data_IF_857098971407
#
_entry.id   IF_857098971407
#
_cell.length_a   1.000
_cell.length_b   1.000
_cell.length_c   1.000
_cell.angle_alpha   90.00
_cell.angle_beta   90.00
_cell.angle_gamma   90.00
#
_symmetry.space_group_name_H-M   'P 1'
#
loop_
_entity.id
_entity.type
_entity.pdbx_description
1 polymer ?
#
# COMPACT_ATOMS: atom_id res chain seq x y z
N UNK A 1 -72.37 -16.21 -76.48
CA UNK A 1 -72.32 -16.73 -74.59
C UNK A 1 -71.94 -18.49 -74.81
N UNK A 2 -71.32 -18.73 -74.06
CA UNK A 2 -70.66 -20.39 -74.26
C UNK A 2 -71.81 -20.96 -73.82
N UNK A 3 -72.41 -22.07 -74.48
CA UNK A 3 -73.06 -22.83 -74.74
C UNK A 3 -73.67 -24.17 -72.91
N UNK A 4 -73.76 -23.99 -72.44
CA UNK A 4 -73.85 -25.30 -71.15
C UNK A 4 -74.17 -26.43 -71.80
N UNK A 5 -72.92 -27.17 -71.76
CA UNK A 5 -73.76 -28.74 -71.97
C UNK A 5 -73.15 -29.36 -70.86
N UNK A 6 -74.47 -29.83 -70.57
CA UNK A 6 -74.75 -31.02 -69.50
C UNK A 6 -75.27 -32.55 -70.37
N UNK A 7 -74.52 -33.11 -70.49
CA UNK A 7 -74.51 -34.48 -70.72
C UNK A 7 -75.22 -35.09 -69.71
N UNK A 8 -76.21 -35.38 -69.90
CA UNK A 8 -76.88 -36.55 -68.88
C UNK A 8 -77.59 -37.73 -69.76
N UNK A 9 -76.68 -38.96 -69.60
CA UNK A 9 -76.72 -40.31 -70.12
C UNK A 9 -77.62 -40.91 -69.02
N UNK A 10 -78.87 -41.27 -69.90
CA UNK A 10 -80.04 -42.25 -68.51
C UNK A 10 -80.47 -43.10 -69.32
N UNK A 11 -80.82 -44.63 -68.73
CA UNK A 11 -80.77 -45.71 -69.33
C UNK A 11 -82.79 -46.03 -68.27
N UNK A 12 -83.37 -45.85 -68.84
CA UNK A 12 -84.95 -46.35 -68.21
C UNK A 12 -85.74 -47.10 -69.03
N UNK A 13 -86.33 -48.12 -68.24
CA UNK A 13 -87.19 -49.07 -68.47
C UNK A 13 -88.98 -48.77 -67.92
N UNK A 14 -89.94 -48.87 -68.28
CA UNK A 14 -91.36 -48.80 -68.09
C UNK A 14 -91.50 -47.83 -66.64
N UNK A 15 -91.00 -46.67 -67.20
CA UNK A 15 -91.25 -45.72 -66.50
C UNK A 15 -92.45 -44.50 -67.20
N UNK A 16 -93.15 -44.01 -66.63
CA UNK A 16 -94.18 -43.29 -67.20
C UNK A 16 -93.72 -41.50 -67.13
N UNK A 17 -93.57 -40.92 -66.43
CA UNK A 17 -92.24 -39.72 -66.56
C UNK A 17 -91.10 -39.71 -65.82
N UNK A 18 -90.34 -38.93 -66.18
CA UNK A 18 -88.85 -38.70 -65.29
C UNK A 18 -89.14 -37.41 -65.24
N UNK A 19 -88.89 -36.73 -64.42
CA UNK A 19 -88.58 -35.46 -63.58
C UNK A 19 -87.03 -35.12 -63.22
N UNK A 20 -85.77 -34.24 -64.37
CA UNK A 20 -84.51 -34.10 -63.94
C UNK A 20 -84.74 -32.61 -62.89
N UNK A 21 -84.38 -32.35 -61.83
CA UNK A 21 -84.83 -31.08 -60.85
C UNK A 21 -82.96 -30.89 -60.32
N UNK A 22 -82.61 -29.92 -60.69
CA UNK A 22 -81.16 -29.76 -60.47
C UNK A 22 -81.57 -28.41 -58.82
N UNK A 23 -80.94 -28.92 -58.01
CA UNK A 23 -80.79 -28.70 -56.51
C UNK A 23 -81.28 -26.84 -56.55
N UNK A 24 -81.98 -26.13 -55.83
CA UNK A 24 -81.98 -24.69 -55.69
C UNK A 24 -80.26 -23.97 -55.64
N UNK A 25 -80.20 -25.16 -54.48
CA UNK A 25 -77.81 -24.54 -54.14
C UNK A 25 -77.64 -24.55 -55.35
N UNK A 26 -77.37 -25.23 -56.62
CA UNK A 26 -76.38 -25.06 -57.56
C UNK A 26 -76.55 -24.13 -58.13
N UNK A 27 -75.38 -22.98 -57.90
CA UNK A 27 -74.87 -21.74 -58.49
C UNK A 27 -74.05 -22.28 -59.74
N UNK A 28 -74.46 -21.77 -60.75
CA UNK A 28 -73.70 -21.97 -62.21
C UNK A 28 -73.28 -20.37 -62.11
N UNK A 29 -71.60 -20.68 -62.48
CA UNK A 29 -70.84 -19.89 -63.03
C UNK A 29 -69.99 -19.86 -63.90
N UNK A 30 -69.81 -18.86 -65.07
CA UNK A 30 -68.74 -19.30 -66.21
C UNK A 30 -67.51 -19.65 -66.21
N UNK A 31 -67.12 -20.31 -66.42
CA UNK A 31 -65.09 -20.36 -66.44
C UNK A 31 -64.64 -18.79 -66.43
N UNK A 32 -64.87 -18.50 -67.14
CA UNK A 32 -64.35 -16.72 -67.75
C UNK A 32 -64.44 -16.09 -66.42
N UNK A 33 -65.87 -16.47 -65.61
CA UNK A 33 -66.09 -15.57 -64.13
C UNK A 33 -65.35 -16.26 -63.19
N UNK A 34 -65.07 -17.59 -62.80
CA UNK A 34 -64.83 -17.98 -61.67
C UNK A 34 -63.09 -17.37 -61.98
N UNK A 35 -62.08 -18.09 -63.56
CA UNK A 35 -60.94 -17.77 -63.50
C UNK A 35 -60.54 -16.15 -63.48
N UNK A 36 -61.66 -15.10 -63.74
CA UNK A 36 -61.28 -13.31 -63.03
C UNK A 36 -61.50 -13.59 -61.70
N UNK A 37 -62.54 -14.06 -60.61
CA UNK A 37 -62.34 -14.07 -59.67
C UNK A 37 -61.43 -14.79 -58.60
N UNK A 38 -60.54 -15.67 -59.41
CA UNK A 38 -59.22 -16.04 -58.75
C UNK A 38 -58.17 -15.21 -58.98
N UNK A 39 -57.83 -14.75 -60.24
CA UNK A 39 -56.98 -13.72 -60.33
C UNK A 39 -57.19 -12.64 -59.48
N UNK A 40 -58.31 -12.03 -59.62
CA UNK A 40 -58.84 -10.38 -58.30
C UNK A 40 -58.37 -11.19 -56.90
N UNK A 41 -59.06 -12.64 -56.20
CA UNK A 41 -58.31 -13.18 -55.06
C UNK A 41 -56.95 -13.13 -54.78
N UNK A 42 -55.92 -13.52 -56.00
CA UNK A 42 -54.56 -13.77 -55.85
C UNK A 42 -53.84 -12.31 -55.33
N UNK A 43 -54.10 -11.15 -56.57
CA UNK A 43 -53.91 -9.70 -56.06
C UNK A 43 -53.97 -9.44 -54.85
N UNK A 44 -55.05 -10.00 -54.28
CA UNK A 44 -55.44 -9.54 -53.01
C UNK A 44 -54.58 -9.79 -51.96
N UNK A 45 -54.58 -11.03 -52.29
CA UNK A 45 -53.19 -11.98 -51.19
C UNK A 45 -51.96 -11.63 -50.95
N UNK A 46 -51.46 -11.29 -52.76
CA UNK A 46 -50.28 -10.60 -52.78
C UNK A 46 -50.30 -8.96 -52.14
N UNK A 47 -50.96 -8.46 -52.58
CA UNK A 47 -50.80 -7.23 -51.57
C UNK A 47 -50.90 -6.95 -50.32
N UNK A 48 -51.75 -8.23 -49.46
CA UNK A 48 -51.87 -8.13 -48.61
C UNK A 48 -50.62 -8.80 -47.98
N UNK A 49 -49.90 -9.92 -48.44
CA UNK A 49 -48.70 -10.22 -47.68
C UNK A 49 -47.53 -9.38 -48.13
N UNK A 50 -47.34 -8.41 -49.09
CA UNK A 50 -46.28 -7.18 -49.12
C UNK A 50 -46.45 -6.34 -48.10
N UNK A 51 -47.90 -5.54 -47.99
CA UNK A 51 -48.51 -4.74 -46.89
C UNK A 51 -47.86 -5.31 -45.16
N UNK A 52 -47.80 -6.84 -45.37
CA UNK A 52 -47.58 -7.67 -43.59
C UNK A 52 -46.22 -7.56 -43.69
N UNK A 53 -45.33 -8.47 -44.85
CA UNK A 53 -43.83 -8.07 -45.00
C UNK A 53 -43.26 -6.60 -44.96
N UNK A 54 -43.94 -5.52 -45.28
CA UNK A 54 -42.98 -4.14 -45.31
C UNK A 54 -43.63 -3.58 -43.58
N UNK A 55 -45.12 -3.88 -43.11
CA UNK A 55 -44.84 -3.69 -41.57
C UNK A 55 -44.33 -4.29 -40.67
N UNK A 56 -43.93 -5.36 -40.93
CA UNK A 56 -43.19 -6.11 -40.06
C UNK A 56 -41.92 -6.01 -40.51
N UNK A 57 -41.06 -5.83 -41.27
CA UNK A 57 -39.70 -5.05 -41.56
C UNK A 57 -39.49 -3.84 -40.85
N UNK A 58 -40.39 -2.84 -40.93
CA UNK A 58 -40.58 -1.74 -40.12
C UNK A 58 -39.92 -2.13 -38.63
N UNK A 59 -41.08 -2.56 -37.80
CA UNK A 59 -40.93 -3.00 -36.58
C UNK A 59 -39.87 -3.86 -35.98
N UNK A 60 -39.09 -4.77 -37.08
CA UNK A 60 -37.76 -5.04 -36.96
C UNK A 60 -36.71 -4.70 -37.02
N UNK A 61 -36.32 -3.36 -38.01
CA UNK A 61 -35.48 -2.10 -38.18
C UNK A 61 -36.14 -1.26 -36.77
N UNK A 62 -37.14 -1.03 -35.88
CA UNK A 62 -37.34 -0.23 -35.13
C UNK A 62 -36.40 -1.16 -33.90
N UNK A 63 -36.53 -1.82 -34.04
CA UNK A 63 -36.05 -3.20 -32.85
C UNK A 63 -34.47 -3.30 -32.77
N UNK A 64 -34.06 -3.53 -33.99
CA UNK A 64 -32.68 -3.28 -34.39
C UNK A 64 -31.86 -1.73 -33.77
N UNK A 65 -32.54 -1.04 -34.12
CA UNK A 65 -32.08 0.82 -33.61
C UNK A 65 -32.10 0.55 -31.85
N UNK A 66 -32.73 0.05 -31.03
CA UNK A 66 -32.97 -0.06 -29.64
C UNK A 66 -31.55 -1.24 -29.34
N UNK A 67 -31.48 -2.13 -30.17
CA UNK A 67 -30.24 -3.05 -29.30
C UNK A 67 -28.77 -2.00 -29.83
N UNK A 68 -28.67 -1.47 -31.09
CA UNK A 68 -27.43 -0.81 -31.14
C UNK A 68 -27.30 0.33 -30.05
N UNK A 69 -28.75 1.16 -30.38
CA UNK A 69 -28.59 2.28 -29.58
C UNK A 69 -28.63 2.50 -27.87
N UNK A 70 -29.06 0.89 -27.34
CA UNK A 70 -29.30 0.63 -25.57
C UNK A 70 -28.15 1.16 -25.06
N UNK A 71 -27.79 1.99 -24.34
CA UNK A 71 -27.10 2.71 -23.44
C UNK A 71 -26.45 2.09 -23.05
N UNK A 72 -26.68 0.81 -22.70
CA UNK A 72 -26.13 -0.20 -22.19
C UNK A 72 -24.89 -0.21 -22.63
N UNK A 73 -24.58 -0.77 -23.56
CA UNK A 73 -23.57 -1.33 -24.35
C UNK A 73 -22.69 0.00 -24.30
N UNK A 74 -22.70 1.04 -24.56
CA UNK A 74 -21.83 2.22 -24.78
C UNK A 74 -21.74 2.61 -23.10
N UNK A 75 -22.64 2.32 -22.12
CA UNK A 75 -22.22 2.89 -20.76
C UNK A 75 -21.18 1.63 -19.94
N UNK A 76 -21.49 0.12 -20.01
CA UNK A 76 -20.66 -1.03 -19.91
C UNK A 76 -19.18 -0.62 -20.30
N UNK A 77 -19.14 -0.08 -21.88
CA UNK A 77 -17.96 0.34 -22.21
C UNK A 77 -17.39 1.11 -21.73
N UNK A 78 -17.42 2.14 -20.85
CA UNK A 78 -17.19 3.25 -19.94
C UNK A 78 -16.48 2.75 -18.57
N UNK A 79 -17.05 1.68 -18.36
CA UNK A 79 -16.34 0.63 -17.35
C UNK A 79 -15.72 0.22 -17.46
N UNK A 80 -14.06 0.16 -17.23
CA UNK A 80 -12.70 -0.95 -17.58
C UNK A 80 -13.14 -1.66 -15.86
N UNK A 81 -13.49 -3.13 -16.15
CA UNK A 81 -13.24 -3.85 -15.60
C UNK A 81 -11.34 -4.35 -15.12
N UNK A 82 -10.96 -3.66 -13.80
CA UNK A 82 -9.20 -3.35 -13.65
C UNK A 82 -9.25 -4.70 -12.63
N UNK A 83 -9.74 -6.04 -13.19
CA UNK A 83 -9.56 -7.25 -12.19
C UNK A 83 -8.06 -7.97 -12.50
N UNK A 84 -7.22 -7.51 -13.19
CA UNK A 84 -5.70 -7.56 -13.26
C UNK A 84 -4.78 -6.63 -13.08
N UNK A 85 -4.04 -6.87 -13.62
CA UNK A 85 -2.76 -5.89 -13.60
C UNK A 85 -2.63 -5.29 -15.10
N UNK A 86 -3.00 -3.79 -15.21
CA UNK A 86 -3.62 -3.21 -15.88
C UNK A 86 -2.31 -2.08 -16.32
N UNK A 87 -2.06 -1.83 -18.24
CA UNK A 87 -1.24 -0.57 -18.18
C UNK A 87 -1.65 0.19 -19.05
N UNK A 88 -1.55 1.54 -17.86
CA UNK A 88 -2.61 2.56 -18.66
C UNK A 88 -1.20 3.48 -18.93
N UNK A 89 -1.56 4.27 -20.31
CA UNK A 89 -0.81 5.26 -20.85
C UNK A 89 -0.81 6.30 -20.52
N UNK A 90 -0.08 8.00 -20.79
CA UNK A 90 -0.71 9.23 -20.84
C UNK A 90 -0.90 9.24 -18.95
N UNK A 91 -0.89 11.07 -18.94
CA UNK A 91 -1.53 11.88 -17.65
C UNK A 91 -3.00 11.28 -17.58
N UNK A 92 -3.20 10.62 -16.26
CA UNK A 92 -3.83 10.87 -15.25
C UNK A 92 -4.56 11.79 -13.81
N UNK A 93 -5.46 12.49 -14.32
CA UNK A 93 -5.72 13.52 -12.84
C UNK A 93 -6.20 12.87 -12.28
N UNK A 94 -6.06 12.70 -10.75
CA UNK A 94 -6.97 12.07 -9.64
C UNK A 94 -7.26 13.56 -9.00
N UNK A 95 -9.11 13.69 -8.87
CA UNK A 95 -9.33 14.51 -8.32
C UNK A 95 -9.37 14.41 -6.55
N UNK A 96 -8.88 12.67 -6.27
CA UNK A 96 -8.61 12.68 -4.65
C UNK A 96 -7.19 12.07 -4.99
N UNK A 97 -6.68 12.27 -3.88
CA UNK A 97 -5.16 10.66 -3.79
C UNK A 97 -5.66 9.73 -3.76
N UNK A 98 -4.86 8.89 -5.21
CA UNK A 98 -5.25 7.52 -4.76
C UNK A 98 -4.57 6.77 -3.70
N UNK A 99 -5.23 5.57 -3.07
CA UNK A 99 -5.22 4.84 -1.57
C UNK A 99 -4.91 3.41 -2.28
N UNK A 100 -3.79 3.03 -1.41
CA UNK A 100 -3.68 1.12 -1.55
C UNK A 100 -3.77 0.89 -0.64
N UNK A 101 -4.68 -0.22 -0.08
CA UNK A 101 -4.35 -1.42 0.64
C UNK A 101 -3.39 -1.98 0.48
N UNK A 102 -2.52 -2.39 0.05
CA UNK A 102 -1.37 -3.20 0.23
C UNK A 102 -0.28 -2.68 0.04
N UNK A 103 0.81 -3.32 0.40
CA UNK A 103 2.07 -2.53 0.97
C UNK A 103 2.85 -2.74 -0.48
N UNK A 104 3.68 -2.13 -0.43
CA UNK A 104 4.66 -1.59 -1.42
C UNK A 104 5.88 -2.88 -1.37
N UNK A 105 6.11 -3.73 -2.89
CA UNK A 105 6.86 -4.64 -3.24
C UNK A 105 7.96 -4.23 -3.32
N UNK A 106 8.12 -3.47 -4.48
CA UNK A 106 8.97 -2.85 -5.44
C UNK A 106 9.34 -1.65 -4.81
N UNK A 107 10.39 -1.18 -5.72
CA UNK A 107 10.98 0.37 -5.59
C UNK A 107 9.74 1.38 -6.36
N UNK A 108 9.24 0.88 -7.64
CA UNK A 108 8.37 1.36 -8.30
C UNK A 108 6.96 1.39 -7.85
N UNK A 109 6.17 1.47 -6.94
CA UNK A 109 5.05 1.31 -6.31
C UNK A 109 4.76 2.65 -5.28
N UNK A 110 3.58 3.07 -5.62
CA UNK A 110 3.24 3.79 -4.14
C UNK A 110 3.24 3.64 -3.08
N UNK A 111 3.33 4.54 -2.03
CA UNK A 111 4.00 3.80 -0.60
C UNK A 111 2.52 4.81 -0.19
N UNK A 112 1.94 3.99 0.38
CA UNK A 112 0.88 5.05 1.40
C UNK A 112 1.43 5.41 2.82
N UNK A 113 0.32 6.54 3.60
CA UNK A 113 1.43 6.76 5.05
C UNK A 113 1.59 6.08 5.97
N UNK A 114 0.63 5.02 6.07
CA UNK A 114 1.09 3.59 6.94
C UNK A 114 2.26 3.13 6.84
N UNK A 115 2.49 2.87 5.35
CA UNK A 115 3.74 2.06 5.27
C UNK A 115 5.59 2.87 5.56
N UNK A 116 5.04 4.23 5.12
CA UNK A 116 6.06 5.22 5.46
C UNK A 116 6.00 5.65 7.48
N UNK A 117 4.82 5.13 8.02
CA UNK A 117 5.10 5.42 9.74
C UNK A 117 5.48 4.01 10.15
N UNK A 118 5.43 3.01 9.34
CA UNK A 118 5.82 1.65 9.89
C UNK A 118 7.67 1.85 9.76
N UNK A 119 8.07 2.37 8.51
CA UNK A 119 9.23 2.07 7.94
C UNK A 119 10.14 3.51 8.83
N UNK A 120 9.43 4.20 9.18
CA UNK A 120 9.92 5.64 10.55
C UNK A 120 11.19 5.01 11.70
N UNK A 121 12.11 5.09 11.50
CA UNK A 121 13.03 5.20 12.45
C UNK A 121 12.53 5.86 13.59
N UNK A 122 11.94 5.02 14.78
CA UNK A 122 11.45 6.20 15.44
C UNK A 122 13.18 6.80 16.69
N UNK A 123 12.89 8.07 16.32
CA UNK A 123 13.91 8.71 17.07
C UNK A 123 13.70 8.91 18.24
N UNK A 124 12.89 8.26 18.65
CA UNK A 124 12.45 8.49 20.70
C UNK A 124 12.84 7.22 21.14
N UNK A 125 13.49 6.08 20.95
CA UNK A 125 14.20 4.70 20.78
C UNK A 125 15.56 5.25 20.82
N UNK A 126 16.49 5.47 22.00
CA UNK A 126 17.94 5.84 22.65
C UNK A 126 18.29 4.78 21.87
N UNK A 127 18.19 3.36 22.22
CA UNK A 127 18.88 2.14 21.89
C UNK A 127 18.94 1.82 20.11
N UNK A 128 17.89 1.98 19.53
CA UNK A 128 17.94 2.13 18.17
C UNK A 128 18.76 3.14 17.55
N UNK A 129 18.74 4.41 18.36
CA UNK A 129 20.08 5.77 17.98
C UNK A 129 21.17 5.94 18.51
N UNK A 130 21.34 4.73 19.10
CA UNK A 130 22.54 4.15 19.88
C UNK A 130 23.56 3.63 18.75
N UNK A 131 22.74 2.35 18.13
CA UNK A 131 22.73 1.79 17.18
C UNK A 131 23.60 2.15 15.47
N UNK A 132 22.98 3.25 15.40
CA UNK A 132 23.13 3.45 13.67
C UNK A 132 24.00 4.85 13.77
N UNK A 133 24.68 5.32 14.78
CA UNK A 133 25.89 5.85 14.76
C UNK A 133 25.81 7.76 14.63
N UNK A 134 24.02 7.87 15.06
CA UNK A 134 24.00 9.66 14.84
C UNK A 134 24.82 9.43 16.20
N UNK A 135 25.44 10.62 16.19
CA UNK A 135 26.35 11.84 17.24
C UNK A 135 25.29 12.64 16.79
N UNK A 136 24.01 12.82 16.86
CA UNK A 136 22.98 13.80 17.42
C UNK A 136 22.75 14.20 18.80
N UNK A 137 22.53 14.92 19.21
CA UNK A 137 22.38 15.39 20.29
C UNK A 137 20.62 16.00 19.90
N UNK A 138 19.82 15.68 20.76
CA UNK A 138 18.39 16.00 21.26
C UNK A 138 17.84 17.12 21.79
N UNK A 139 18.91 17.59 22.85
CA UNK A 139 18.43 18.86 23.97
C UNK A 139 19.75 19.26 24.11
N UNK A 140 20.98 19.16 23.94
CA UNK A 140 22.08 19.50 23.78
C UNK A 140 22.47 19.14 25.19
N UNK A 141 22.20 17.90 25.96
CA UNK A 141 22.75 17.04 27.03
C UNK A 141 23.48 16.18 26.01
N UNK A 142 24.67 15.82 26.61
CA UNK A 142 25.58 15.04 26.17
C UNK A 142 24.64 13.78 26.73
N UNK A 143 24.74 12.20 25.03
CA UNK A 143 24.11 11.23 25.91
C UNK A 143 25.95 10.26 25.77
N UNK A 144 26.45 11.07 25.85
CA UNK A 144 27.93 10.96 27.01
C UNK A 144 27.15 10.42 28.56
N UNK A 145 27.38 9.57 28.92
CA UNK A 145 27.11 8.71 30.20
C UNK A 145 28.26 9.23 31.16
N UNK A 146 27.78 10.89 31.73
CA UNK A 146 28.71 10.82 32.78
C UNK A 146 28.05 10.35 34.07
N UNK A 147 28.87 9.23 34.42
CA UNK A 147 28.69 8.93 35.82
C UNK A 147 28.86 9.22 36.81
N UNK A 148 28.63 9.96 38.43
CA UNK A 148 29.37 9.92 38.85
C UNK A 148 29.90 8.81 39.68
N UNK A 149 31.43 8.89 40.10
CA UNK A 149 32.51 7.79 40.50
C UNK A 149 32.35 7.73 41.92
N UNK A 150 32.21 6.30 42.54
CA UNK A 150 32.63 6.43 43.94
C UNK A 150 33.84 6.09 43.36
N UNK A 151 34.41 6.46 44.88
CA UNK A 151 35.93 6.07 45.36
C UNK A 151 35.74 4.48 45.62
N UNK A 152 37.29 3.30 44.78
CA UNK A 152 37.83 2.71 45.23
C UNK A 152 36.38 1.26 44.78
N UNK A 153 35.28 1.65 43.74
CA UNK A 153 34.38 0.89 42.93
C UNK A 153 35.75 0.67 41.18
N UNK A 154 35.02 -0.94 41.01
CA UNK A 154 35.98 -1.16 40.05
C UNK A 154 34.31 -1.16 39.20
N UNK A 155 34.89 -0.62 38.22
CA UNK A 155 34.36 -0.61 36.60
C UNK A 155 34.60 -1.26 35.33
N UNK A 156 33.82 -2.18 34.65
CA UNK A 156 33.87 -3.20 33.75
C UNK A 156 34.06 -2.50 32.29
N UNK A 157 34.24 -2.86 31.28
CA UNK A 157 33.95 -2.35 30.40
C UNK A 157 33.16 -3.60 29.91
N UNK A 158 31.58 -3.40 29.81
CA UNK A 158 31.11 -4.32 29.38
C UNK A 158 30.14 -4.00 27.75
N UNK A 159 30.91 -3.29 27.09
CA UNK A 159 30.30 -2.67 25.77
C UNK A 159 30.52 -3.79 24.74
N UNK A 160 31.18 -5.11 25.03
CA UNK A 160 32.07 -5.97 23.77
C UNK A 160 32.83 -5.07 22.99
N UNK A 161 33.12 -4.06 23.08
CA UNK A 161 33.97 -3.20 22.21
C UNK A 161 34.99 -2.75 22.79
N UNK A 162 36.19 -1.81 21.91
CA UNK A 162 36.97 -0.91 22.43
C UNK A 162 36.26 0.44 22.76
N UNK A 163 36.55 0.97 23.90
CA UNK A 163 35.72 1.59 24.52
C UNK A 163 36.99 2.97 25.36
N UNK A 164 36.70 4.28 24.58
CA UNK A 164 37.59 5.03 25.28
C UNK A 164 36.80 5.59 26.22
N UNK A 165 37.96 6.17 27.02
CA UNK A 165 37.64 6.83 28.63
C UNK A 165 38.27 8.08 28.83
N UNK A 166 37.62 9.19 28.95
CA UNK A 166 38.30 10.53 29.91
C UNK A 166 37.81 10.35 31.13
N UNK A 167 39.33 10.64 31.90
CA UNK A 167 39.18 10.96 33.45
C UNK A 167 39.55 12.21 33.76
N UNK A 168 38.56 13.17 34.02
CA UNK A 168 38.59 14.19 34.26
C UNK A 168 38.27 14.99 35.69
N UNK A 169 39.59 15.35 36.69
CA UNK A 169 39.47 15.48 38.03
C UNK A 169 39.61 16.82 38.12
N UNK A 170 38.67 17.26 38.95
CA UNK A 170 38.87 18.86 39.40
C UNK A 170 39.78 19.21 40.09
N UNK A 171 40.35 20.62 40.27
CA UNK A 171 41.33 20.61 41.27
C UNK A 171 40.55 20.09 42.47
N UNK A 172 41.42 19.98 43.60
CA UNK A 172 40.53 19.46 45.46
C UNK A 172 41.46 20.95 46.06
N UNK A 173 41.41 21.24 46.93
CA UNK A 173 41.96 22.18 47.66
C UNK A 173 42.32 21.66 49.11
N UNK A 174 43.17 22.30 49.91
CA UNK A 174 43.13 21.81 51.37
C UNK A 174 43.37 20.47 51.56
N UNK A 175 44.29 19.37 50.60
CA UNK A 175 44.19 17.74 50.99
C UNK A 175 45.81 18.06 52.12
N UNK A 176 45.68 16.75 53.01
CA UNK A 176 46.62 16.50 53.75
C UNK A 176 47.79 15.87 52.78
N UNK A 177 48.61 15.83 54.36
CA UNK A 177 50.12 15.12 53.79
C UNK A 177 50.03 14.04 53.10
N UNK A 178 50.83 13.73 51.66
CA UNK A 178 50.88 12.38 50.98
C UNK A 178 49.53 12.00 50.12
N UNK A 179 48.48 13.14 50.06
CA UNK A 179 47.28 13.03 49.11
C UNK A 179 48.02 12.49 47.74
N UNK A 180 46.89 11.34 47.54
CA UNK A 180 47.04 10.92 45.99
C UNK A 180 45.85 10.50 45.23
N UNK A 181 45.93 10.58 44.13
CA UNK A 181 45.18 10.02 43.51
C UNK A 181 45.48 8.91 42.19
N UNK A 182 45.12 7.47 42.73
CA UNK A 182 45.75 6.58 41.19
C UNK A 182 44.61 5.94 40.48
N UNK A 183 44.76 6.02 39.26
CA UNK A 183 44.26 5.49 38.00
C UNK A 183 44.66 4.15 38.14
N UNK A 184 43.53 2.93 37.90
CA UNK A 184 44.26 1.76 37.40
C UNK A 184 43.54 0.77 36.38
N UNK A 185 44.64 0.65 35.56
CA UNK A 185 43.53 -0.18 34.22
C UNK A 185 44.09 -1.71 34.60
N UNK A 186 43.01 -2.86 34.55
CA UNK A 186 43.24 -4.18 34.88
C UNK A 186 44.50 -4.19 36.29
N UNK A 187 44.18 -3.78 37.31
CA UNK A 187 44.94 -3.22 38.26
C UNK A 187 46.62 -3.18 38.01
N UNK A 188 46.37 -2.35 36.91
CA UNK A 188 47.55 -1.94 36.78
C UNK A 188 47.61 -0.29 37.05
N UNK A 189 48.89 0.22 37.98
CA UNK A 189 48.98 1.75 38.07
C UNK A 189 49.59 2.48 36.90
N UNK A 190 48.16 3.10 36.06
CA UNK A 190 48.41 3.70 34.72
C UNK A 190 48.90 4.94 35.07
N UNK A 191 48.06 6.02 35.82
CA UNK A 191 48.42 7.50 36.36
C UNK A 191 48.36 7.53 38.07
N UNK A 192 49.45 8.13 38.53
CA UNK A 192 49.29 8.35 40.08
C UNK A 192 49.41 10.08 40.23
N UNK A 193 48.45 10.73 40.80
CA UNK A 193 48.44 12.41 40.80
C UNK A 193 49.19 12.62 42.30
N UNK A 194 49.78 13.19 42.39
CA UNK A 194 50.38 13.56 44.06
C UNK A 194 49.99 15.14 44.18
N UNK A 195 49.72 15.22 45.87
CA UNK A 195 49.22 16.80 46.03
C UNK A 195 50.43 17.68 45.87
N UNK A 196 50.42 18.76 45.59
CA UNK A 196 51.23 19.82 45.64
C UNK A 196 51.29 21.30 46.16
N UNK A 197 52.23 21.64 47.27
CA UNK A 197 52.10 22.80 47.76
C UNK A 197 51.64 24.08 47.27
N UNK A 198 50.80 25.06 47.62
CA UNK A 198 50.88 26.33 47.27
C UNK A 198 51.87 27.33 46.77
N UNK A 199 51.90 28.21 45.74
CA UNK A 199 53.46 28.86 45.35
C UNK A 199 53.46 29.60 46.88
N UNK A 200 52.33 30.16 47.59
CA UNK A 200 52.44 31.26 48.40
C UNK A 200 52.10 30.78 49.79
N UNK A 201 51.42 29.88 50.56
CA UNK A 201 51.07 29.40 51.33
C UNK A 201 51.02 28.03 51.79
N UNK A 202 51.27 27.39 52.76
CA UNK A 202 51.02 26.35 53.45
C UNK A 202 50.26 24.71 53.13
N UNK A 203 49.24 25.41 52.87
CA UNK A 203 48.58 24.40 52.09
C UNK A 203 48.54 23.70 50.95
N UNK A 204 48.11 22.48 50.67
CA UNK A 204 48.38 21.53 49.67
C UNK A 204 46.82 20.95 48.72
N UNK A 205 46.87 21.26 47.34
CA UNK A 205 45.68 20.94 46.43
C UNK A 205 46.46 19.89 45.45
N UNK A 206 45.29 19.10 44.90
CA UNK A 206 45.64 18.29 43.78
C UNK A 206 44.98 18.91 42.63
N UNK A 207 46.01 19.28 41.73
CA UNK A 207 45.58 20.02 40.59
C UNK A 207 44.81 19.58 39.43
N UNK A 208 43.98 20.24 38.48
CA UNK A 208 43.09 19.63 37.47
C UNK A 208 44.12 18.80 36.73
N UNK A 209 43.71 17.68 36.51
CA UNK A 209 44.63 16.35 35.67
C UNK A 209 43.28 15.54 34.83
N UNK A 210 43.44 15.46 33.73
CA UNK A 210 43.00 14.93 33.11
C UNK A 210 43.90 13.72 31.69
N UNK A 211 42.63 12.15 32.23
CA UNK A 211 43.69 11.26 31.06
C UNK A 211 42.36 10.64 30.63
N UNK A 212 43.32 9.82 29.25
CA UNK A 212 42.66 9.42 27.88
C UNK A 212 43.09 8.17 27.69
N UNK A 213 42.14 7.11 27.96
CA UNK A 213 42.44 5.64 27.70
C UNK A 213 41.82 5.28 26.71
N UNK A 214 41.84 4.04 25.90
CA UNK A 214 41.46 3.07 24.93
C UNK A 214 40.93 1.44 26.20
N UNK A 215 39.74 1.46 26.69
CA UNK A 215 39.60 -0.20 27.37
C UNK A 215 39.06 -1.02 26.42
N UNK A 216 40.18 -2.14 26.15
CA UNK A 216 39.29 -3.30 25.59
C UNK A 216 38.13 -3.96 26.27
N UNK A 217 37.57 -5.03 25.36
CA UNK A 217 36.40 -5.35 25.68
C UNK A 217 36.41 -6.21 27.65
N UNK A 218 35.84 -6.11 28.41
CA UNK A 218 36.26 -7.01 29.63
C UNK A 218 37.69 -6.45 30.64
N UNK A 219 38.14 -5.21 29.86
CA UNK A 219 38.83 -4.55 30.77
C UNK A 219 38.22 -3.59 31.75
N UNK A 220 39.10 -3.77 32.77
CA UNK A 220 38.69 -3.07 34.06
C UNK A 220 39.39 -1.79 34.51
N UNK A 221 38.86 -0.87 35.40
CA UNK A 221 39.28 0.42 35.55
C UNK A 221 38.65 0.83 37.14
N UNK A 222 39.81 1.42 37.60
CA UNK A 222 39.05 1.95 39.04
C UNK A 222 39.89 2.96 39.51
N UNK A 223 39.87 3.66 40.36
CA UNK A 223 40.16 5.30 40.82
C UNK A 223 40.14 5.30 42.53
N UNK A 224 41.10 5.44 42.96
CA UNK A 224 41.92 5.21 44.22
C UNK A 224 42.20 6.85 44.69
N UNK A 225 41.49 6.91 45.94
CA UNK A 225 41.60 7.93 46.93
C UNK A 225 42.63 8.03 47.78
N UNK A 226 43.79 8.10 48.07
CA UNK A 226 44.44 8.34 49.37
C UNK A 226 44.66 9.89 49.77
N UNK A 227 44.34 9.66 51.21
CA UNK A 227 44.57 10.42 52.13
C UNK A 227 43.78 11.80 51.44
N UNK A 228 42.74 11.61 51.21
CA UNK A 228 41.53 12.66 50.82
C UNK A 228 40.18 12.89 51.53
N UNK A 229 40.39 13.79 52.55
CA UNK A 229 39.32 13.84 53.64
C UNK A 229 37.86 14.63 53.13
N UNK A 230 37.44 14.30 51.72
CA UNK A 230 36.59 14.91 51.32
C UNK A 230 35.67 13.59 50.71
N UNK A 231 34.41 13.49 51.49
CA UNK A 231 33.99 12.25 50.53
C UNK A 231 33.31 11.80 49.42
N UNK A 232 33.46 13.21 48.54
CA UNK A 232 33.19 12.71 47.30
C UNK A 232 33.98 14.31 46.87
N UNK A 233 35.26 13.75 46.39
CA UNK A 233 36.00 14.64 45.42
C UNK A 233 35.65 14.73 43.98
N UNK A 234 35.31 15.99 42.95
CA UNK A 234 34.58 16.14 41.64
C UNK A 234 35.39 15.19 40.63
N UNK A 235 35.22 14.07 40.23
CA UNK A 235 36.07 13.42 39.29
C UNK A 235 34.56 12.80 38.32
N UNK A 236 35.14 13.31 37.36
CA UNK A 236 34.13 12.70 36.19
C UNK A 236 34.89 11.71 35.18
N UNK A 237 34.48 10.56 35.29
CA UNK A 237 34.53 9.57 34.05
C UNK A 237 33.49 9.77 33.34
N UNK A 238 34.02 9.74 32.02
CA UNK A 238 33.11 10.10 30.89
C UNK A 238 33.63 9.06 29.61
N UNK A 239 33.10 8.08 29.24
CA UNK A 239 32.67 7.02 28.68
C UNK A 239 33.21 8.40 26.94
N UNK A 240 34.30 8.24 25.98
CA UNK A 240 34.12 8.94 25.12
C UNK A 240 33.85 7.87 23.86
N UNK A 241 33.45 8.49 22.88
CA UNK A 241 32.68 7.71 22.01
C UNK A 241 34.03 7.45 20.90
N UNK A 242 34.16 6.21 20.28
CA UNK A 242 34.86 6.16 19.62
C UNK A 242 34.35 6.89 17.88
N UNK A 243 35.02 8.11 17.17
CA UNK A 243 34.30 8.50 15.97
C UNK A 243 34.76 7.06 14.64
#
# INVERSE_FOLDING_TARGET
>A
AKELMIKIVMELSNAEEVILKLDPSVIMASRDYVDAIKVELNLKIDALTQKYDAEFKKVWDEFAKYLLENKFNTEIAKYVTLATNQTITGAKDFTKLPTSSIKATNDNQFVNLATLKENQLNLKDPELLALIGFNTYLDGTSLLKSHSMSNNVIYTNTTGGKTPIAIKIQQIDNVVNQASISIYINNSLIKKINAIQYTNSTGKYIPLTHYEGILKPNDTYKIELFNIVMDKPNIEATILNVQ
#
